data_IF_377537142914
#
_entry.id   IF_377537142914
#
_cell.length_a   1.000
_cell.length_b   1.000
_cell.length_c   1.000
_cell.angle_alpha   90.00
_cell.angle_beta   90.00
_cell.angle_gamma   90.00
#
_symmetry.space_group_name_H-M   'P 1'
#
loop_
_entity.id
_entity.type
_entity.pdbx_description
1 polymer ?
#
# COMPACT_ATOMS: atom_id res chain seq x y z
N UNK A 1 -17.53 13.19 14.46
CA UNK A 1 -16.36 12.25 14.79
C UNK A 1 -16.88 11.90 15.66
N UNK A 2 -17.69 11.98 17.03
CA UNK A 2 -17.98 11.30 18.36
C UNK A 2 -18.91 9.84 17.75
N UNK A 3 -20.03 10.23 17.00
CA UNK A 3 -20.64 9.07 16.68
C UNK A 3 -20.20 7.95 15.64
N UNK A 4 -19.19 8.76 14.91
CA UNK A 4 -18.54 7.48 13.77
C UNK A 4 -17.77 6.39 14.78
N UNK A 5 -16.94 7.42 16.01
CA UNK A 5 -15.88 6.20 17.02
C UNK A 5 -16.72 5.38 18.04
N UNK A 6 -18.18 5.96 18.23
CA UNK A 6 -19.24 5.57 18.69
C UNK A 6 -20.18 3.67 18.30
N UNK A 7 -20.01 4.24 16.67
CA UNK A 7 -20.50 2.91 15.88
C UNK A 7 -19.42 2.04 15.94
N UNK A 8 -18.13 2.29 15.70
CA UNK A 8 -17.49 1.92 15.27
C UNK A 8 -16.56 0.74 16.26
N UNK A 9 -16.50 2.37 17.63
CA UNK A 9 -16.69 0.96 19.13
C UNK A 9 -17.58 -0.06 19.36
N UNK A 10 -18.79 -0.17 19.20
CA UNK A 10 -19.61 -1.16 18.88
C UNK A 10 -19.82 -2.22 17.95
N UNK A 11 -19.37 -2.19 16.97
CA UNK A 11 -18.75 -3.16 15.76
C UNK A 11 -17.36 -4.19 16.45
N UNK A 12 -16.51 -3.36 16.93
CA UNK A 12 -15.67 -4.15 17.70
C UNK A 12 -15.94 -4.75 18.73
N UNK A 13 -17.14 -3.96 19.71
CA UNK A 13 -17.33 -4.69 21.21
C UNK A 13 -17.97 -6.16 20.99
N UNK A 14 -18.87 -5.81 19.71
CA UNK A 14 -19.65 -7.48 19.25
C UNK A 14 -18.59 -8.09 18.35
N UNK A 15 -17.56 -8.06 17.96
CA UNK A 15 -16.51 -8.61 17.24
C UNK A 15 -15.97 -9.29 18.69
N UNK A 16 -15.86 -8.77 19.84
CA UNK A 16 -14.74 -9.07 21.24
C UNK A 16 -16.20 -10.14 21.81
N UNK A 17 -17.58 -9.70 22.01
CA UNK A 17 -18.34 -10.72 22.48
C UNK A 17 -18.04 -11.95 21.72
N UNK A 18 -18.14 -12.05 20.34
CA UNK A 18 -18.69 -13.26 19.49
C UNK A 18 -17.30 -14.07 19.65
N UNK A 19 -16.35 -13.78 19.46
CA UNK A 19 -14.75 -14.12 19.76
C UNK A 19 -14.15 -14.45 20.73
N UNK A 20 -14.97 -14.24 22.03
CA UNK A 20 -14.65 -14.53 23.45
C UNK A 20 -15.80 -15.86 23.84
N UNK A 21 -16.64 -15.97 22.95
CA UNK A 21 -17.44 -17.09 22.87
C UNK A 21 -16.98 -18.16 22.09
N UNK A 22 -16.14 -18.04 21.41
CA UNK A 22 -14.86 -19.61 21.17
C UNK A 22 -14.23 -19.81 22.20
N UNK A 23 -13.25 -19.15 22.69
CA UNK A 23 -12.52 -19.04 23.11
C UNK A 23 -13.02 -19.78 24.88
N UNK A 24 -14.25 -19.34 25.10
CA UNK A 24 -14.79 -19.58 26.30
C UNK A 24 -15.01 -21.86 26.20
N UNK A 25 -15.58 -21.88 24.78
CA UNK A 25 -15.70 -23.19 24.37
C UNK A 25 -14.89 -23.86 24.65
N UNK A 26 -13.60 -23.80 24.44
CA UNK A 26 -12.18 -24.54 24.24
C UNK A 26 -11.67 -24.56 25.82
N UNK A 27 -11.58 -23.29 26.44
CA UNK A 27 -11.24 -23.00 28.12
C UNK A 27 -11.98 -22.66 28.99
N UNK A 28 -12.17 -23.99 29.80
CA UNK A 28 -13.18 -23.60 31.22
C UNK A 28 -12.32 -23.37 32.02
N UNK A 29 -11.02 -23.01 32.50
CA UNK A 29 -10.15 -22.68 33.92
C UNK A 29 -10.30 -20.95 34.05
N UNK A 30 -11.25 -20.65 35.34
CA UNK A 30 -12.00 -19.61 35.19
C UNK A 30 -10.95 -18.28 35.25
N UNK A 31 -9.94 -18.43 35.85
CA UNK A 31 -8.85 -17.18 36.09
C UNK A 31 -8.74 -17.40 34.35
N UNK A 32 -8.13 -18.06 33.66
CA UNK A 32 -7.74 -18.03 32.21
C UNK A 32 -9.12 -16.58 31.59
N UNK A 33 -10.16 -17.22 31.43
CA UNK A 33 -11.46 -16.63 31.15
C UNK A 33 -11.39 -15.42 31.58
N UNK A 34 -11.00 -14.70 32.63
CA UNK A 34 -11.49 -13.65 33.45
C UNK A 34 -10.15 -13.16 32.86
N UNK A 35 -8.63 -13.23 32.69
CA UNK A 35 -7.56 -12.84 32.24
C UNK A 35 -7.77 -12.24 30.66
N UNK A 36 -8.47 -13.18 30.22
CA UNK A 36 -8.99 -13.16 29.03
C UNK A 36 -9.74 -11.94 28.51
N UNK A 37 -10.52 -11.38 29.50
CA UNK A 37 -12.30 -10.54 29.60
C UNK A 37 -10.92 -8.93 30.21
N UNK A 38 -10.00 -8.96 30.83
CA UNK A 38 -9.18 -8.00 31.42
C UNK A 38 -8.87 -7.59 30.09
N UNK A 39 -7.79 -8.24 29.55
CA UNK A 39 -6.94 -7.85 28.99
C UNK A 39 -7.39 -7.69 27.76
N UNK A 40 -8.63 -8.21 27.29
CA UNK A 40 -9.06 -7.09 26.11
C UNK A 40 -10.18 -6.70 26.19
N UNK A 41 -10.82 -6.50 27.41
CA UNK A 41 -11.21 -5.04 27.48
C UNK A 41 -10.10 -3.82 27.90
N UNK A 42 -9.34 -3.96 28.50
CA UNK A 42 -7.99 -3.04 28.78
C UNK A 42 -7.30 -2.52 27.43
N UNK A 43 -7.24 -3.50 26.42
CA UNK A 43 -7.18 -3.54 24.84
C UNK A 43 -8.03 -2.65 24.24
N UNK A 44 -9.30 -3.15 24.14
CA UNK A 44 -9.96 -1.53 23.82
C UNK A 44 -10.52 -1.04 24.26
N UNK A 45 -10.79 -0.56 25.56
CA UNK A 45 -10.36 0.86 25.99
C UNK A 45 -9.55 1.72 25.58
N UNK A 46 -8.16 1.34 25.68
CA UNK A 46 -6.95 1.93 25.27
C UNK A 46 -6.86 2.36 23.56
N UNK A 47 -7.55 0.96 22.83
CA UNK A 47 -7.68 1.51 21.42
C UNK A 47 -8.51 2.57 20.70
N UNK A 48 -9.89 2.32 21.69
CA UNK A 48 -10.81 3.23 21.49
C UNK A 48 -10.27 4.66 21.76
N UNK A 49 -9.70 5.00 23.28
CA UNK A 49 -9.21 6.05 23.79
C UNK A 49 -7.92 6.62 22.55
N UNK A 50 -7.06 6.31 22.65
CA UNK A 50 -6.11 6.80 21.48
C UNK A 50 -6.37 7.01 20.38
N UNK A 51 -7.80 6.52 19.73
CA UNK A 51 -8.61 7.38 18.67
C UNK A 51 -9.35 8.58 18.72
N UNK A 52 -9.21 8.56 19.79
CA UNK A 52 -10.05 10.09 20.50
C UNK A 52 -9.00 10.82 20.45
N UNK A 53 -7.69 10.63 20.54
CA UNK A 53 -6.61 11.77 20.76
C UNK A 53 -6.04 11.73 19.30
N UNK A 54 -6.44 11.55 18.08
CA UNK A 54 -5.93 11.15 16.62
C UNK A 54 -6.66 13.29 16.68
N UNK A 55 -5.11 13.85 16.54
CA UNK A 55 -5.01 14.80 16.20
C UNK A 55 -4.81 15.41 14.25
N UNK A 56 -6.24 15.67 13.80
CA UNK A 56 -6.00 16.07 12.31
C UNK A 56 -5.28 16.89 11.56
N UNK A 57 -4.68 18.01 12.67
CA UNK A 57 -3.72 18.63 12.60
C UNK A 57 -2.15 18.41 12.32
N UNK A 58 -1.85 17.56 13.07
CA UNK A 58 -0.70 16.47 12.99
C UNK A 58 -0.30 15.58 12.20
N UNK A 59 -1.37 15.14 11.96
CA UNK A 59 -1.49 13.58 11.03
C UNK A 59 -0.76 12.73 11.63
N UNK A 60 -0.29 11.78 11.06
CA UNK A 60 0.20 10.41 11.13
C UNK A 60 1.56 10.47 11.89
N UNK A 61 1.52 9.70 13.22
CA UNK A 61 2.66 9.90 14.05
C UNK A 61 3.24 8.55 14.27
N UNK A 62 3.88 8.37 15.23
CA UNK A 62 4.33 6.78 15.83
C UNK A 62 3.20 6.58 16.56
N UNK A 63 2.46 6.72 17.42
CA UNK A 63 1.64 6.39 18.22
C UNK A 63 0.42 5.91 17.24
N UNK A 64 0.25 6.50 16.78
CA UNK A 64 -1.33 6.35 15.54
C UNK A 64 -1.12 5.27 14.73
N UNK A 65 0.01 5.11 14.45
CA UNK A 65 0.52 3.63 13.49
C UNK A 65 0.92 2.49 14.75
N UNK A 66 1.37 2.81 15.74
CA UNK A 66 1.25 1.69 16.98
C UNK A 66 -0.84 1.22 17.41
N UNK A 67 -1.19 2.45 17.23
CA UNK A 67 -2.14 2.00 17.66
C UNK A 67 -3.26 1.24 16.33
N UNK A 68 -2.95 1.45 14.87
CA UNK A 68 -3.71 0.97 13.85
C UNK A 68 -3.08 -0.58 14.05
N UNK A 69 -1.76 -0.51 14.27
CA UNK A 69 -0.91 -2.17 14.14
C UNK A 69 -1.25 -2.81 15.62
N UNK A 70 -1.86 -2.42 16.31
CA UNK A 70 -2.72 -3.06 17.78
C UNK A 70 -3.62 -3.45 17.31
N UNK A 71 -4.92 -2.54 16.77
CA UNK A 71 -6.15 -2.51 16.48
C UNK A 71 -6.16 -3.83 15.70
N UNK A 72 -5.51 -3.66 14.39
CA UNK A 72 -5.34 -5.13 13.04
C UNK A 72 -4.84 -6.14 14.04
N UNK A 73 -3.89 -6.13 14.64
CA UNK A 73 -3.30 -7.34 15.44
C UNK A 73 -4.57 -7.86 16.00
N UNK A 74 -4.84 -7.37 16.85
CA UNK A 74 -5.98 -7.81 18.05
C UNK A 74 -7.43 -8.28 17.34
N UNK A 75 -7.59 -7.48 16.03
CA UNK A 75 -8.68 -7.31 15.67
C UNK A 75 -9.36 -8.31 14.13
N UNK A 76 -8.44 -8.24 13.59
CA UNK A 76 -8.51 -9.42 12.06
C UNK A 76 -8.37 -10.71 12.40
N UNK A 77 -7.65 -11.20 13.25
CA UNK A 77 -7.86 -12.92 13.83
C UNK A 77 -9.52 -12.50 14.28
N UNK A 78 -9.60 -11.68 15.41
CA UNK A 78 -11.04 -11.94 16.38
C UNK A 78 -12.07 -12.27 15.19
N UNK A 79 -12.24 -11.23 13.86
CA UNK A 79 -13.10 -11.28 13.09
C UNK A 79 -12.90 -12.65 11.60
N UNK A 80 -12.45 -13.46 11.82
CA UNK A 80 -11.56 -14.55 11.27
C UNK A 80 -12.62 -15.45 12.04
N UNK A 81 -11.86 -15.68 13.30
CA UNK A 81 -12.54 -16.71 14.28
C UNK A 81 -13.95 -16.12 14.19
N UNK A 82 -14.80 -14.89 14.40
CA UNK A 82 -16.12 -15.02 14.78
C UNK A 82 -16.72 -14.70 12.74
N UNK A 83 -16.49 -15.18 11.85
CA UNK A 83 -16.58 -15.80 10.54
C UNK A 83 -17.28 -16.58 10.35
N UNK A 84 -16.11 -17.93 11.15
CA UNK A 84 -16.09 -19.36 11.62
C UNK A 84 -17.65 -19.59 12.15
N UNK A 85 -17.70 -18.56 13.62
CA UNK A 85 -18.44 -19.15 14.30
C UNK A 85 -19.63 -18.72 13.88
N UNK A 86 -19.95 -17.76 12.61
CA UNK A 86 -20.89 -17.00 12.36
C UNK A 86 -22.08 -18.63 11.68
N UNK A 87 -20.69 -18.98 10.77
CA UNK A 87 -21.30 -20.47 9.90
C UNK A 87 -21.61 -20.89 11.05
N UNK A 88 -21.50 -20.91 11.97
CA UNK A 88 -21.46 -22.49 13.06
C UNK A 88 -23.50 -22.19 13.70
N UNK A 89 -23.55 -20.72 14.00
CA UNK A 89 -24.95 -20.38 14.35
C UNK A 89 -25.59 -20.65 13.22
N UNK A 90 -25.47 -20.61 11.80
CA UNK A 90 -26.08 -20.73 11.13
C UNK A 90 -27.10 -22.19 10.97
N UNK A 91 -25.97 -22.82 11.68
CA UNK A 91 -26.50 -24.48 11.23
C UNK A 91 -27.28 -24.88 12.44
N UNK A 92 -26.80 -23.87 13.59
CA UNK A 92 -27.54 -24.30 14.79
C UNK A 92 -28.32 -23.92 15.31
N UNK A 93 -28.84 -22.57 14.20
CA UNK A 93 -30.26 -21.91 14.00
C UNK A 93 -31.20 -23.11 13.16
N UNK A 94 -30.50 -23.51 12.14
CA UNK A 94 -31.17 -24.31 10.71
C UNK A 94 -31.31 -25.65 11.98
N UNK A 95 -30.47 -26.41 13.03
CA UNK A 95 -31.17 -27.59 13.37
C UNK A 95 -31.66 -27.59 14.50
N UNK A 96 -31.90 -26.42 15.14
CA UNK A 96 -32.62 -25.72 16.29
C UNK A 96 -34.20 -26.17 15.64
N UNK A 97 -34.25 -24.99 14.76
CA UNK A 97 -35.46 -25.14 13.98
C UNK A 97 -35.69 -26.17 13.53
N UNK A 98 -35.63 -27.02 12.82
CA UNK A 98 -35.49 -28.22 12.85
C UNK A 98 -35.66 -29.37 13.74
N UNK A 99 -35.59 -29.26 15.08
CA UNK A 99 -35.58 -30.19 15.97
C UNK A 99 -37.30 -29.50 16.55
N UNK A 100 -37.27 -28.11 16.55
CA UNK A 100 -38.42 -27.48 17.01
C UNK A 100 -39.99 -28.09 16.37
N UNK A 101 -39.53 -28.36 15.42
CA UNK A 101 -40.84 -28.84 14.03
C UNK A 101 -41.10 -30.12 14.02
N UNK A 102 -39.77 -31.46 14.54
CA UNK A 102 -39.80 -32.72 14.77
C UNK A 102 -40.01 -33.01 15.91
N UNK A 103 -39.63 -33.11 16.80
CA UNK A 103 -39.21 -33.36 18.35
C UNK A 103 -40.24 -32.08 18.96
N UNK A 104 -41.21 -32.55 19.15
CA UNK A 104 -41.99 -31.61 20.13
C UNK A 104 -41.68 -31.81 21.74
N UNK A 105 -40.65 -32.24 22.41
CA UNK A 105 -39.98 -32.34 23.24
C UNK A 105 -39.84 -31.06 24.13
N UNK A 106 -40.82 -30.59 25.62
CA UNK A 106 -41.03 -29.35 25.78
C UNK A 106 -39.63 -29.00 26.84
N UNK A 107 -38.71 -29.82 26.69
CA UNK A 107 -36.88 -29.62 27.42
C UNK A 107 -35.67 -29.32 26.65
N UNK A 108 -35.76 -29.55 25.79
CA UNK A 108 -34.80 -29.51 25.10
C UNK A 108 -34.79 -27.83 24.60
N UNK A 109 -33.09 -27.36 24.90
CA UNK A 109 -32.50 -26.16 24.57
C UNK A 109 -32.80 -26.08 22.71
N UNK A 110 -33.59 -24.60 22.17
CA UNK A 110 -33.69 -24.42 21.25
C UNK A 110 -32.41 -25.06 20.77
N UNK A 111 -31.37 -24.06 20.46
CA UNK A 111 -29.83 -24.11 20.18
C UNK A 111 -28.91 -25.20 20.60
N UNK A 112 -28.62 -25.93 19.74
CA UNK A 112 -27.37 -26.97 20.17
C UNK A 112 -26.34 -25.90 20.90
N UNK A 113 -25.32 -26.70 21.57
CA UNK A 113 -23.95 -26.50 21.87
C UNK A 113 -23.18 -26.17 21.05
N UNK A 114 -22.35 -25.40 21.57
CA UNK A 114 -21.00 -25.11 20.63
C UNK A 114 -20.18 -26.48 19.71
N UNK A 115 -19.85 -26.64 18.86
CA UNK A 115 -18.99 -27.71 18.72
C UNK A 115 -17.09 -27.45 19.04
N UNK A 116 -16.88 -28.25 19.99
CA UNK A 116 -15.35 -28.05 20.39
C UNK A 116 -14.54 -27.84 18.68
N UNK A 117 -14.64 -28.79 17.97
CA UNK A 117 -14.12 -28.99 16.71
C UNK A 117 -14.21 -27.69 16.00
N UNK A 118 -14.98 -27.00 15.83
CA UNK A 118 -15.55 -25.61 14.80
C UNK A 118 -14.72 -24.42 15.90
N UNK A 119 -14.92 -24.13 16.78
CA UNK A 119 -13.62 -23.54 17.91
C UNK A 119 -12.42 -23.79 17.78
N UNK A 120 -12.04 -24.75 17.65
CA UNK A 120 -10.51 -25.32 17.51
C UNK A 120 -10.02 -25.22 15.87
N UNK A 121 -11.05 -25.09 14.88
CA UNK A 121 -10.82 -24.81 13.56
C UNK A 121 -10.50 -23.00 13.81
N UNK A 122 -11.63 -22.76 13.86
CA UNK A 122 -11.47 -20.88 13.97
C UNK A 122 -10.53 -20.81 14.96
N UNK A 123 -9.57 -20.82 16.06
CA UNK A 123 -8.60 -20.42 16.46
C UNK A 123 -7.39 -20.88 15.65
N UNK A 124 -7.49 -21.68 14.99
CA UNK A 124 -6.12 -22.37 13.59
C UNK A 124 -6.03 -20.83 13.01
N UNK A 125 -7.25 -21.35 12.00
CA UNK A 125 -7.68 -20.16 11.25
C UNK A 125 -7.11 -19.03 11.70
N UNK A 126 -7.69 -18.04 12.70
CA UNK A 126 -7.17 -17.24 13.26
C UNK A 126 -5.89 -17.07 13.96
N UNK A 127 -5.43 -17.76 13.67
CA UNK A 127 -3.49 -17.70 14.23
C UNK A 127 -2.57 -17.14 12.94
N UNK A 128 -3.51 -17.54 11.73
CA UNK A 128 -3.02 -17.13 10.26
C UNK A 128 -2.28 -15.85 9.98
N UNK A 129 -3.57 -14.90 9.87
CA UNK A 129 -3.01 -13.63 9.92
C UNK A 129 -2.93 -12.99 11.47
N UNK A 130 -3.17 -13.63 12.75
CA UNK A 130 -2.37 -12.88 13.95
C UNK A 130 -0.78 -13.08 13.22
N UNK A 131 -0.24 -14.41 13.29
CA UNK A 131 0.80 -14.57 12.98
C UNK A 131 1.73 -13.79 11.86
N UNK A 132 1.22 -13.55 10.64
CA UNK A 132 0.97 -12.64 9.38
C UNK A 132 1.62 -11.35 9.81
N UNK A 133 0.49 -10.72 10.73
CA UNK A 133 0.51 -9.15 11.15
C UNK A 133 1.54 -9.04 11.94
N UNK A 134 2.01 -9.98 12.98
CA UNK A 134 3.23 -9.91 13.63
C UNK A 134 3.89 -9.75 12.78
N UNK A 135 4.44 -10.57 12.26
CA UNK A 135 5.83 -11.07 11.11
C UNK A 135 6.03 -9.34 10.45
N UNK A 136 4.46 -9.23 9.95
CA UNK A 136 4.63 -8.03 8.93
C UNK A 136 4.81 -6.69 9.87
N UNK A 137 4.67 -6.38 11.03
CA UNK A 137 5.04 -5.52 11.83
C UNK A 137 6.50 -5.75 12.33
N UNK A 138 7.11 -6.81 12.66
CA UNK A 138 8.35 -6.33 12.78
C UNK A 138 9.66 -6.93 11.56
N UNK A 139 9.55 -7.44 10.83
CA UNK A 139 10.01 -7.93 9.25
C UNK A 139 9.22 -7.89 8.34
N UNK A 140 8.34 -7.81 8.06
CA UNK A 140 8.04 -7.79 6.57
C UNK A 140 7.82 -6.23 5.89
N UNK A 141 7.67 -4.96 6.92
CA UNK A 141 7.72 -3.87 6.63
C UNK A 141 9.51 -3.36 5.98
N UNK A 142 10.42 -4.21 6.45
CA UNK A 142 11.57 -3.69 6.05
C UNK A 142 12.45 -5.19 4.74
N UNK A 143 11.35 -5.93 4.36
CA UNK A 143 11.94 -7.26 3.71
C UNK A 143 11.57 -6.37 2.29
N UNK A 144 13.03 -5.80 2.08
CA UNK A 144 12.73 -5.25 0.90
C UNK A 144 13.06 -6.71 -0.58
N UNK A 145 12.52 -6.25 -1.59
CA UNK A 145 12.45 -7.29 -2.62
C UNK A 145 12.63 -6.48 -4.16
N UNK A 146 13.85 -6.98 -4.47
CA UNK A 146 14.22 -5.94 -6.10
C UNK A 146 13.30 -6.98 -6.84
N UNK A 147 12.62 -6.28 -7.82
CA UNK A 147 12.04 -7.12 -8.76
C UNK A 147 12.26 -6.48 -10.25
N UNK A 148 12.64 -7.79 -10.87
CA UNK A 148 13.11 -7.02 -12.04
C UNK A 148 12.20 -7.71 -13.35
N UNK A 149 11.88 -6.59 -13.92
CA UNK A 149 10.45 -6.73 -15.24
C UNK A 149 11.11 -6.20 -16.66
N UNK A 150 11.14 -7.29 -17.26
CA UNK A 150 11.87 -7.17 -19.08
C UNK A 150 10.30 -6.93 -19.73
N UNK A 151 10.07 -5.37 -20.23
CA UNK A 151 9.08 -5.08 -21.11
C UNK A 151 9.59 -5.16 -22.59
N UNK A 152 8.68 -5.66 -23.40
CA UNK A 152 9.27 -5.54 -24.62
C UNK A 152 8.47 -4.63 -25.84
N UNK A 153 9.15 -4.02 -26.55
CA UNK A 153 8.42 -2.84 -27.59
C UNK A 153 9.20 -2.98 -29.06
N UNK A 154 8.50 -2.66 -29.89
CA UNK A 154 8.60 -2.94 -31.31
C UNK A 154 9.48 -1.83 -31.88
N UNK A 155 8.88 -0.92 -31.36
CA UNK A 155 9.11 0.64 -32.03
C UNK A 155 10.21 1.12 -30.86
N UNK A 156 10.71 0.76 -29.55
CA UNK A 156 12.03 0.98 -29.05
C UNK A 156 13.14 1.36 -30.08
N UNK A 157 13.40 2.64 -29.72
CA UNK A 157 14.90 3.39 -30.73
C UNK A 157 16.22 2.30 -30.24
N UNK A 158 17.04 2.01 -31.28
CA UNK A 158 18.19 0.33 -30.86
C UNK A 158 19.15 0.88 -29.84
N UNK A 159 19.26 2.35 -29.85
CA UNK A 159 20.28 2.83 -28.74
C UNK A 159 19.62 2.10 -27.21
N UNK A 160 18.42 2.18 -27.14
CA UNK A 160 17.66 1.56 -25.85
C UNK A 160 17.21 0.08 -25.30
N UNK A 161 18.04 -0.19 -26.50
CA UNK A 161 17.62 -2.22 -26.28
C UNK A 161 18.42 -2.43 -25.15
N UNK A 162 18.35 -2.87 -24.16
CA UNK A 162 18.79 -3.56 -22.92
C UNK A 162 18.71 -1.98 -21.83
N UNK A 163 18.11 -1.06 -22.06
CA UNK A 163 18.05 -0.03 -21.53
C UNK A 163 17.41 -0.42 -20.07
N UNK A 164 18.14 0.16 -18.84
CA UNK A 164 17.81 -0.51 -17.32
C UNK A 164 17.44 0.72 -16.15
N UNK A 165 15.82 0.72 -16.07
CA UNK A 165 15.57 2.20 -15.24
C UNK A 165 15.08 1.66 -14.16
N UNK A 166 15.76 2.02 -12.95
CA UNK A 166 15.64 1.28 -11.47
C UNK A 166 14.48 2.61 -11.04
N UNK A 167 13.20 1.86 -10.34
CA UNK A 167 12.08 2.94 -10.30
C UNK A 167 11.74 2.43 -8.11
N UNK A 168 11.73 3.59 -7.61
CA UNK A 168 11.26 3.52 -6.38
C UNK A 168 9.88 4.49 -6.17
N UNK A 169 8.84 4.15 -5.09
CA UNK A 169 8.08 4.96 -5.15
C UNK A 169 7.63 5.26 -3.57
N UNK A 170 6.30 6.18 -3.19
CA UNK A 170 5.50 5.97 -1.96
C UNK A 170 6.73 5.24 -0.87
N UNK A 171 8.20 6.15 -0.80
CA UNK A 171 8.60 6.25 0.25
C UNK A 171 8.53 6.46 1.43
N UNK A 172 7.42 7.37 1.89
CA UNK A 172 6.16 8.22 3.14
C UNK A 172 7.77 8.05 4.46
N UNK A 173 8.50 8.98 4.08
CA UNK A 173 9.40 8.66 5.25
C UNK A 173 9.31 8.89 6.55
N UNK A 174 7.80 9.88 6.73
CA UNK A 174 7.30 9.89 7.74
C UNK A 174 7.24 8.88 9.05
N UNK A 175 7.44 7.37 8.83
CA UNK A 175 6.83 5.79 8.96
C UNK A 175 8.25 5.36 9.27
N UNK A 176 9.06 5.91 8.91
CA UNK A 176 10.12 5.02 9.61
C UNK A 176 10.89 5.19 10.55
N UNK A 177 11.52 3.89 11.34
CA UNK A 177 11.47 4.24 12.47
C UNK A 177 13.14 3.15 12.90
N UNK A 178 14.26 2.46 11.79
CA UNK A 178 15.14 2.23 11.59
C UNK A 178 15.98 2.42 10.39
N UNK A 179 17.10 3.29 10.82
CA UNK A 179 17.93 3.68 9.95
C UNK A 179 18.80 2.79 9.34
N UNK A 180 19.25 1.38 10.11
CA UNK A 180 19.78 0.29 9.19
C UNK A 180 18.92 -0.07 8.48
N UNK A 181 17.87 -0.48 8.51
CA UNK A 181 16.93 -0.89 7.59
C UNK A 181 17.35 -0.13 6.04
N UNK A 182 17.00 1.40 6.20
CA UNK A 182 16.55 2.04 5.61
C UNK A 182 18.38 1.90 4.63
N UNK A 183 19.44 2.16 5.54
CA UNK A 183 20.71 2.63 4.68
C UNK A 183 20.60 1.15 3.81
N UNK A 184 20.45 -0.30 4.38
CA UNK A 184 20.37 -1.35 3.47
C UNK A 184 19.53 -1.67 2.01
N UNK A 185 18.23 -0.79 2.50
CA UNK A 185 17.36 -0.72 1.00
C UNK A 185 18.01 0.29 -0.20
N UNK A 186 18.98 1.53 0.70
CA UNK A 186 19.59 2.39 -0.42
C UNK A 186 20.58 1.67 -0.75
N UNK A 187 21.15 0.65 -0.20
CA UNK A 187 22.50 -0.41 -0.77
C UNK A 187 22.24 -1.18 -1.83
N UNK A 188 20.72 -1.51 -1.68
CA UNK A 188 19.93 -2.18 -2.95
C UNK A 188 19.50 -1.45 -4.16
N UNK A 189 19.24 -0.46 -3.73
CA UNK A 189 19.40 0.36 -4.95
C UNK A 189 20.49 0.71 -5.65
N UNK A 190 21.14 0.75 -5.05
CA UNK A 190 22.90 0.92 -5.58
C UNK A 190 23.64 0.01 -6.06
N UNK A 191 23.02 -1.52 -5.74
CA UNK A 191 23.58 -2.76 -6.64
C UNK A 191 22.69 -2.74 -7.83
N UNK A 192 21.51 -2.11 -7.98
CA UNK A 192 21.05 -2.30 -9.89
C UNK A 192 22.30 -2.05 -10.49
N UNK A 193 22.60 -0.98 -10.53
CA UNK A 193 23.45 0.16 -11.06
C UNK A 193 23.02 -0.14 -12.82
N UNK A 194 21.22 0.83 -13.18
CA UNK A 194 20.82 1.00 -13.35
C UNK A 194 20.88 2.34 -14.73
N UNK A 195 20.79 2.27 -15.42
CA UNK A 195 20.93 3.37 -16.31
C UNK A 195 20.64 4.97 -16.12
N UNK A 196 19.17 4.62 -15.36
CA UNK A 196 18.22 5.74 -14.85
C UNK A 196 17.72 5.51 -13.63
N UNK A 197 17.41 6.37 -12.56
CA UNK A 197 16.47 6.21 -11.76
C UNK A 197 15.28 7.08 -11.84
N UNK A 198 14.07 6.51 -11.35
CA UNK A 198 13.13 7.38 -11.20
C UNK A 198 12.36 6.74 -9.77
N UNK A 199 11.49 7.96 -9.37
CA UNK A 199 11.35 8.53 -8.08
C UNK A 199 9.33 8.76 -8.59
N UNK A 200 8.76 7.85 -8.29
CA UNK A 200 7.20 8.27 -8.52
C UNK A 200 6.31 8.88 -7.24
N UNK A 201 6.87 9.44 -7.04
CA UNK A 201 5.86 9.90 -5.44
C UNK A 201 6.28 9.51 -4.23
N UNK A 202 5.36 10.47 -3.38
CA UNK A 202 4.90 10.62 -1.95
C UNK A 202 6.03 9.97 -1.36
N UNK A 203 7.17 10.83 -1.16
CA UNK A 203 8.35 11.40 0.07
C UNK A 203 7.83 11.35 1.28
N UNK A 204 6.78 11.94 1.33
CA UNK A 204 6.24 11.81 3.03
C UNK A 204 4.96 11.35 3.11
N UNK A 205 4.51 11.71 4.29
CA UNK A 205 3.10 10.97 4.70
C UNK A 205 2.51 12.35 4.94
N UNK A 206 3.07 13.35 5.16
CA UNK A 206 2.37 15.03 5.14
C UNK A 206 3.22 16.16 5.09
N UNK A 207 4.20 16.04 6.35
CA UNK A 207 4.98 17.10 6.19
C UNK A 207 6.23 17.33 5.94
N UNK A 208 6.81 18.13 5.32
CA UNK A 208 8.77 18.13 4.88
C UNK A 208 9.45 17.79 5.75
N UNK A 209 9.19 18.23 6.94
CA UNK A 209 10.06 18.00 8.24
C UNK A 209 10.28 16.16 8.16
N UNK A 210 9.54 15.27 7.89
CA UNK A 210 9.45 13.97 7.80
C UNK A 210 10.61 13.72 7.07
N UNK A 211 11.08 14.13 5.94
CA UNK A 211 12.43 13.74 5.40
C UNK A 211 13.22 13.87 5.73
N UNK A 212 13.45 15.03 6.79
CA UNK A 212 15.04 15.97 6.76
C UNK A 212 16.03 14.79 7.70
N UNK A 213 15.65 13.87 8.51
CA UNK A 213 16.38 13.08 9.28
C UNK A 213 16.97 11.96 7.69
N UNK A 214 16.60 11.33 7.04
CA UNK A 214 16.76 10.44 5.88
C UNK A 214 17.17 11.31 4.46
N UNK A 215 17.94 12.65 4.82
CA UNK A 215 18.45 13.18 3.68
C UNK A 215 19.41 13.00 3.15
N UNK A 216 20.49 12.75 4.16
CA UNK A 216 21.20 12.12 4.03
C UNK A 216 21.77 10.50 3.48
N UNK A 217 21.37 9.88 4.14
CA UNK A 217 20.77 8.21 3.58
C UNK A 217 20.47 8.48 2.34
N UNK A 218 19.34 9.23 1.67
CA UNK A 218 18.92 9.06 0.47
C UNK A 218 19.73 9.55 -0.49
N UNK A 219 20.91 10.72 -0.06
CA UNK A 219 21.86 11.31 -1.08
C UNK A 219 23.32 10.12 -1.07
N UNK A 220 22.70 9.02 -0.12
CA UNK A 220 24.08 7.78 -0.85
C UNK A 220 23.47 7.38 -2.31
N UNK A 221 22.53 7.78 -2.96
CA UNK A 221 21.82 7.02 -4.37
C UNK A 221 22.99 7.78 -5.19
N UNK A 222 23.41 6.93 -5.88
CA UNK A 222 24.89 7.00 -6.67
C UNK A 222 23.98 7.92 -8.11
N UNK A 223 24.88 8.57 -8.69
CA UNK A 223 24.44 9.19 -9.37
C UNK A 223 24.31 8.19 -10.82
N UNK A 224 23.09 8.09 -11.58
CA UNK A 224 22.97 7.36 -12.71
C UNK A 224 23.16 8.40 -14.35
N UNK A 225 24.10 7.73 -14.87
CA UNK A 225 24.28 8.29 -16.36
C UNK A 225 23.51 8.96 -16.87
N UNK A 226 21.92 8.60 -16.93
CA UNK A 226 20.78 9.04 -17.35
C UNK A 226 19.58 10.09 -16.37
N UNK A 227 20.15 10.27 -15.58
CA UNK A 227 19.60 11.13 -14.55
C UNK A 227 18.82 10.86 -13.50
N UNK A 228 18.29 11.44 -12.57
CA UNK A 228 17.60 11.31 -11.46
C UNK A 228 16.79 11.91 -11.30
N UNK A 229 14.96 11.16 -11.75
CA UNK A 229 13.79 11.99 -12.11
C UNK A 229 12.83 12.09 -11.31
N UNK A 230 12.12 12.55 -10.48
CA UNK A 230 10.71 12.63 -9.32
C UNK A 230 9.77 13.07 -10.13
N UNK A 231 8.54 12.72 -9.51
CA UNK A 231 6.93 13.28 -9.48
C UNK A 231 6.43 13.43 -8.85
N UNK A 232 5.70 14.27 -8.08
CA UNK A 232 4.55 14.18 -6.59
C UNK A 232 3.56 12.80 -6.66
N UNK A 233 3.59 12.81 -5.84
CA UNK A 233 2.46 11.82 -4.69
C UNK A 233 1.01 12.49 -4.51
N UNK A 234 0.31 12.05 -4.01
CA UNK A 234 -1.12 12.70 -3.63
C UNK A 234 -0.38 13.40 -2.06
N UNK A 235 0.26 12.31 -1.48
CA UNK A 235 0.88 12.86 -0.35
C UNK A 235 1.66 14.02 0.43
N UNK A 236 2.12 14.15 -1.28
CA UNK A 236 3.78 15.52 -1.25
C UNK A 236 2.54 16.92 -1.49
N UNK A 237 1.00 17.22 -0.94
CA UNK A 237 0.44 18.52 -1.42
C UNK A 237 -0.09 18.39 -0.14
N UNK A 238 -0.03 17.88 1.01
CA UNK A 238 -0.30 18.04 2.40
C UNK A 238 -2.03 18.02 2.69
N UNK A 239 -2.67 17.26 1.65
CA UNK A 239 -4.03 17.27 1.64
C UNK A 239 -4.99 16.56 3.02
N UNK A 240 -3.92 15.96 3.59
CA UNK A 240 -4.55 14.93 4.36
C UNK A 240 -4.46 15.25 6.12
N UNK A 241 -3.89 16.38 6.40
CA UNK A 241 -4.13 17.13 7.22
C UNK A 241 -4.80 18.70 7.60
N UNK A 242 -5.54 19.17 8.70
CA UNK A 242 -5.65 20.63 8.80
C UNK A 242 -5.21 21.61 9.12
N UNK A 243 -4.64 22.56 8.50
CA UNK A 243 -4.14 23.47 8.34
C UNK A 243 -4.11 25.02 9.03
N UNK A 244 -3.44 25.19 9.98
CA UNK A 244 -4.05 26.55 10.55
C UNK A 244 -3.69 27.65 10.06
N UNK A 245 -3.35 27.89 8.83
CA UNK A 245 -3.65 28.88 7.55
C UNK A 245 -2.97 28.67 5.85
N UNK A 246 -3.87 28.82 4.85
CA UNK A 246 -3.59 28.02 3.75
C UNK A 246 -1.97 28.88 3.24
N UNK A 247 -1.56 29.89 3.96
CA UNK A 247 0.00 30.51 3.72
C UNK A 247 0.91 28.75 4.02
N UNK A 248 0.40 28.28 5.36
CA UNK A 248 1.26 27.40 5.89
C UNK A 248 1.20 25.79 5.36
N UNK A 249 0.25 25.23 4.78
CA UNK A 249 -0.10 24.44 3.47
C UNK A 249 0.87 24.80 2.48
N UNK A 250 0.81 26.18 1.56
CA UNK A 250 1.38 26.38 0.64
C UNK A 250 3.08 26.39 1.31
N UNK A 251 3.78 26.90 2.37
CA UNK A 251 4.58 26.75 2.49
C UNK A 251 5.39 25.80 2.62
N UNK A 252 4.57 24.27 3.35
CA UNK A 252 4.89 22.85 3.50
C UNK A 252 4.98 22.79 1.95
N UNK A 253 3.93 22.75 1.26
CA UNK A 253 4.26 21.98 -0.20
C UNK A 253 5.44 22.47 -0.64
N UNK A 254 6.03 23.67 -0.97
CA UNK A 254 6.81 24.42 -1.02
C UNK A 254 7.95 23.80 -0.53
N UNK A 255 8.25 23.45 0.81
CA UNK A 255 9.08 22.43 1.49
C UNK A 255 9.42 21.02 1.08
N UNK A 256 8.60 20.49 0.77
CA UNK A 256 7.62 19.42 0.28
C UNK A 256 8.84 18.98 -1.84
N UNK A 257 8.28 20.26 -2.00
CA UNK A 257 9.18 19.96 -3.62
C UNK A 257 10.58 20.08 -3.61
N UNK A 258 11.37 20.54 -2.61
CA UNK A 258 12.37 21.19 -2.39
C UNK A 258 13.37 20.04 -1.97
N UNK A 259 12.46 19.29 -1.23
CA UNK A 259 13.37 17.49 -0.76
C UNK A 259 13.84 16.87 -1.73
N UNK A 260 12.74 16.58 -3.10
CA UNK A 260 13.75 16.15 -4.03
C UNK A 260 14.62 16.39 -4.43
N UNK A 261 15.20 18.26 -4.88
CA UNK A 261 16.42 18.70 -5.44
C UNK A 261 17.41 17.93 -4.21
N UNK A 262 17.37 18.40 -2.84
CA UNK A 262 18.15 17.72 -1.97
C UNK A 262 18.60 16.61 -1.67
N UNK A 263 17.96 15.69 -2.04
CA UNK A 263 18.07 14.20 -2.49
C UNK A 263 18.70 13.36 -4.06
N UNK A 264 19.26 15.00 -5.09
CA UNK A 264 19.38 15.04 -6.27
C UNK A 264 18.50 14.28 -6.91
N UNK A 265 17.33 14.27 -6.96
CA UNK A 265 16.24 14.12 -8.08
C UNK A 265 15.83 15.53 -8.39
N UNK A 266 15.87 15.28 -10.05
CA UNK A 266 14.74 16.76 -10.71
C UNK A 266 13.64 15.93 -10.70
N UNK A 267 12.60 17.13 -9.91
CA UNK A 267 11.51 17.37 -10.48
C UNK A 267 10.39 18.04 -11.05
N UNK A 268 10.32 16.62 -12.27
CA UNK A 268 9.13 17.21 -13.13
C UNK A 268 7.59 17.66 -12.79
N UNK A 269 7.21 18.44 -13.56
CA UNK A 269 5.42 18.95 -13.09
C UNK A 269 4.96 19.31 -14.02
N UNK A 270 4.05 18.30 -14.61
CA UNK A 270 3.42 18.68 -15.84
C UNK A 270 4.39 19.05 -17.43
N UNK A 271 5.08 18.13 -17.43
CA UNK A 271 6.44 18.47 -18.09
C UNK A 271 7.14 17.41 -18.68
N UNK A 272 8.13 16.99 -19.67
CA UNK A 272 8.92 16.52 -20.40
C UNK A 272 10.49 16.84 -20.65
N UNK A 273 11.67 15.33 -20.29
CA UNK A 273 13.06 16.16 -21.06
C UNK A 273 12.52 14.66 -22.05
N UNK A 274 13.55 14.63 -22.84
CA UNK A 274 14.50 13.51 -23.52
C UNK A 274 15.94 13.45 -23.14
N UNK A 275 16.01 11.99 -23.29
CA UNK A 275 16.54 11.51 -22.51
C UNK A 275 17.53 10.66 -23.90
N UNK A 276 18.98 11.00 -23.89
CA UNK A 276 19.37 11.17 -25.65
C UNK A 276 20.72 9.87 -25.47
N UNK A 277 20.56 8.70 -26.09
CA UNK A 277 21.69 7.98 -26.25
C UNK A 277 22.05 6.99 -27.37
N UNK A 278 23.13 7.49 -27.73
CA UNK A 278 23.95 7.10 -28.92
C UNK A 278 23.26 7.47 -30.13
N UNK A 279 22.56 8.79 -30.17
CA UNK A 279 21.83 9.47 -31.37
C UNK A 279 20.64 9.25 -31.39
N UNK A 280 19.96 8.27 -30.63
CA UNK A 280 17.99 8.26 -30.68
C UNK A 280 17.92 8.64 -29.25
N UNK A 281 16.62 9.24 -29.04
CA UNK A 281 16.08 9.44 -27.93
C UNK A 281 14.94 9.24 -27.38
N UNK A 282 14.70 8.78 -26.37
CA UNK A 282 12.95 9.03 -25.52
C UNK A 282 12.80 9.75 -24.94
N UNK A 283 11.22 9.97 -24.60
CA UNK A 283 10.55 11.34 -24.31
C UNK A 283 10.53 10.96 -22.37
N UNK A 284 11.34 11.29 -21.44
CA UNK A 284 10.69 11.09 -20.21
C UNK A 284 9.86 12.15 -19.62
N UNK A 285 8.35 11.72 -19.38
CA UNK A 285 6.95 12.21 -18.92
C UNK A 285 6.59 12.41 -17.88
N UNK A 286 6.64 14.05 -16.78
CA UNK A 286 6.40 13.99 -15.51
C UNK A 286 5.03 14.65 -15.54
N UNK A 287 3.80 13.92 -14.74
CA UNK A 287 2.80 14.64 -14.87
C UNK A 287 2.88 14.98 -13.31
N UNK A 288 1.91 15.73 -12.72
CA UNK A 288 1.69 16.27 -11.02
C UNK A 288 0.77 15.06 -10.61
N UNK A 289 0.20 14.87 -9.45
CA UNK A 289 -0.94 13.53 -9.03
C UNK A 289 -1.88 14.25 -9.79
N UNK A 290 -3.05 12.65 -10.16
CA UNK A 290 -3.71 12.72 -11.09
C UNK A 290 -4.24 11.12 -10.14
N UNK A 291 -5.51 11.62 -9.76
CA UNK A 291 -5.94 10.37 -8.85
C UNK A 291 -7.45 10.22 -8.77
N UNK A 292 -8.54 9.52 -9.39
CA UNK A 292 -9.37 9.69 -9.08
C UNK A 292 -10.28 10.10 -8.06
N UNK A 293 -9.92 9.48 -7.09
CA UNK A 293 -10.89 10.28 -5.34
C UNK A 293 -9.76 11.01 -5.08
N UNK A 294 -8.80 11.58 -5.47
CA UNK A 294 -7.57 12.44 -4.87
C UNK A 294 -7.02 13.71 -5.68
N UNK A 295 -6.44 14.42 -5.17
CA UNK A 295 -5.96 15.64 -6.24
C UNK A 295 -5.80 15.58 -7.85
N UNK A 296 -6.12 15.78 -8.72
CA UNK A 296 -6.03 16.24 -9.32
C UNK A 296 -5.31 17.24 -10.11
N UNK A 297 -4.04 17.81 -10.44
CA UNK A 297 -2.90 18.35 -10.68
C UNK A 297 -2.33 17.91 -11.91
N UNK A 298 -2.54 16.52 -12.41
CA UNK A 298 -1.72 16.41 -13.35
C UNK A 298 -2.61 16.76 -14.20
N UNK A 299 -1.67 17.49 -15.51
CA UNK A 299 -2.15 17.87 -16.65
C UNK A 299 -1.25 17.17 -18.13
N UNK A 300 -1.63 15.81 -18.67
CA UNK A 300 -0.78 15.13 -19.55
C UNK A 300 -0.61 15.65 -20.69
N UNK A 301 -1.83 16.66 -21.14
CA UNK A 301 -1.66 17.69 -22.69
C UNK A 301 -0.54 18.58 -22.54
N UNK A 302 -0.27 19.11 -20.87
CA UNK A 302 0.43 19.81 -21.37
C UNK A 302 1.69 19.68 -20.94
N UNK A 303 2.29 18.27 -19.93
CA UNK A 303 3.62 17.49 -20.04
C UNK A 303 3.84 16.67 -21.56
N UNK A 304 3.01 16.43 -22.45
CA UNK A 304 3.51 16.23 -23.45
C UNK A 304 3.26 17.22 -24.89
N UNK A 305 3.16 18.23 -24.35
CA UNK A 305 2.98 19.13 -25.25
C UNK A 305 4.58 19.48 -26.16
N UNK A 306 4.51 19.23 -27.81
CA UNK A 306 5.30 19.07 -28.64
C UNK A 306 5.65 17.61 -29.20
N UNK A 307 5.18 16.34 -27.90
CA UNK A 307 5.59 15.32 -28.38
C UNK A 307 4.17 14.42 -29.12
N UNK A 308 4.42 13.79 -30.11
CA UNK A 308 3.64 13.14 -31.21
C UNK A 308 3.61 11.64 -30.56
N UNK A 309 2.73 11.12 -31.78
CA UNK A 309 2.33 9.49 -31.85
C UNK A 309 4.00 8.95 -31.61
N UNK A 310 4.37 9.12 -32.60
CA UNK A 310 5.70 8.53 -32.82
C UNK A 310 7.17 8.84 -32.00
N UNK A 311 6.75 9.76 -31.10
CA UNK A 311 7.83 9.78 -30.12
C UNK A 311 7.38 8.33 -28.57
N UNK A 312 9.02 7.81 -28.87
CA UNK A 312 9.11 6.80 -27.44
C UNK A 312 8.95 7.46 -26.18
N UNK A 313 7.91 7.17 -25.61
CA UNK A 313 7.46 7.39 -24.14
C UNK A 313 7.35 6.71 -22.99
N UNK A 314 8.46 7.58 -22.10
CA UNK A 314 7.97 6.96 -20.46
C UNK A 314 7.12 7.71 -19.70
N UNK A 315 5.97 7.61 -19.22
CA UNK A 315 5.01 8.79 -18.35
C UNK A 315 5.95 8.42 -17.09
N UNK A 316 5.75 8.99 -16.28
CA UNK A 316 6.00 8.85 -14.92
C UNK A 316 4.80 9.45 -14.18
N UNK A 317 3.54 8.88 -13.56
CA UNK A 317 2.28 9.19 -12.92
C UNK A 317 1.97 8.63 -11.76
N UNK A 318 2.06 9.40 -10.73
CA UNK A 318 1.87 8.46 -9.31
C UNK A 318 1.06 7.18 -9.02
N UNK A 319 -0.70 7.96 -9.24
CA UNK A 319 -1.66 7.14 -8.85
C UNK A 319 -2.35 5.81 -10.41
N UNK A 320 -2.10 4.86 -10.57
CA UNK A 320 -2.46 4.35 -11.29
C UNK A 320 -3.82 4.33 -12.25
N UNK A 321 -4.64 5.50 -11.38
CA UNK A 321 -6.50 5.75 -11.76
C UNK A 321 -6.05 6.42 -13.03
N UNK A 322 -4.83 7.54 -13.53
CA UNK A 322 -4.52 8.46 -14.42
C UNK A 322 -4.13 7.52 -15.57
N UNK A 323 -4.03 6.25 -15.33
CA UNK A 323 -3.27 5.05 -16.61
C UNK A 323 -4.84 4.62 -16.90
N UNK A 324 -5.38 4.03 -16.13
CA UNK A 324 -6.88 3.52 -16.18
C UNK A 324 -7.70 4.55 -16.80
N UNK A 325 -8.03 5.66 -16.65
CA UNK A 325 -9.30 6.45 -17.04
C UNK A 325 -8.75 7.47 -18.27
N UNK A 326 -6.90 7.76 -18.67
CA UNK A 326 -6.97 8.92 -19.23
C UNK A 326 -5.58 8.56 -20.12
N UNK A 327 -4.45 7.90 -19.93
CA UNK A 327 -3.38 7.45 -20.51
C UNK A 327 -3.45 6.42 -21.27
N UNK A 328 -4.09 5.29 -21.11
CA UNK A 328 -4.54 3.94 -22.15
C UNK A 328 -5.23 4.22 -23.19
N UNK A 329 -6.27 5.51 -23.24
CA UNK A 329 -7.06 6.08 -24.21
C UNK A 329 -6.62 7.33 -24.75
N UNK A 330 -5.64 8.07 -24.54
CA UNK A 330 -5.10 8.84 -25.77
C UNK A 330 -4.39 8.94 -26.57
N UNK A 331 -4.47 9.60 -27.81
CA UNK A 331 -4.15 9.07 -29.26
C UNK A 331 -2.43 9.55 -29.14
N UNK A 332 -1.76 10.50 -28.18
CA UNK A 332 -0.52 10.47 -28.46
C UNK A 332 0.56 8.88 -28.28
N UNK A 333 0.01 8.34 -27.58
CA UNK A 333 0.61 6.63 -26.94
C UNK A 333 1.82 6.18 -26.02
N UNK A 334 0.99 6.79 -24.79
CA UNK A 334 2.48 6.23 -24.29
C UNK A 334 2.77 5.16 -23.75
N UNK A 335 3.87 4.22 -24.41
CA UNK A 335 4.30 3.46 -24.03
C UNK A 335 4.40 2.33 -22.86
N UNK A 336 4.91 3.19 -21.89
CA UNK A 336 5.09 2.75 -20.55
C UNK A 336 4.70 3.86 -19.69
N UNK A 337 4.05 3.08 -18.87
CA UNK A 337 3.58 4.42 -17.56
C UNK A 337 4.21 3.49 -16.16
N UNK A 338 4.84 4.44 -15.32
CA UNK A 338 5.30 3.93 -14.11
C UNK A 338 4.20 4.42 -12.86
N UNK A 339 3.85 4.33 -11.95
CA UNK A 339 3.06 4.36 -10.80
C UNK A 339 3.28 3.64 -9.94
N UNK A 340 2.72 4.32 -8.62
CA UNK A 340 3.08 3.51 -7.09
C UNK A 340 1.62 3.69 -6.54
N UNK A 341 1.22 4.50 -5.32
CA UNK A 341 0.26 4.70 -4.50
C UNK A 341 -0.38 3.57 -3.79
N UNK A 342 -1.18 2.51 -4.45
CA UNK A 342 -1.86 1.71 -4.29
C UNK A 342 -1.03 0.61 -2.72
N UNK A 343 0.25 0.46 -2.61
CA UNK A 343 0.63 -0.07 -1.87
C UNK A 343 0.70 -1.80 -1.87
N UNK A 344 -0.51 -1.85 -2.80
CA UNK A 344 -1.27 -3.29 -2.60
C UNK A 344 -2.37 -3.40 -0.91
N UNK A 345 -2.52 -2.11 -0.51
CA UNK A 345 -2.80 -2.06 0.90
C UNK A 345 -2.19 -2.38 1.75
N UNK A 346 -1.09 -2.64 1.48
CA UNK A 346 0.13 -3.45 2.36
C UNK A 346 -0.21 -4.49 3.33
N UNK A 347 -1.37 -5.21 2.40
CA UNK A 347 -1.90 -6.88 2.73
C UNK A 347 -2.15 -7.38 1.74
N UNK A 348 -1.82 -8.69 1.35
CA UNK A 348 -2.12 -9.32 0.86
C UNK A 348 -1.08 -11.07 -0.19
N UNK A 349 -1.40 -11.52 -0.37
CA UNK A 349 -0.88 -13.06 -0.95
C UNK A 349 -0.77 -13.01 -2.70
N UNK A 350 0.96 -13.07 -2.44
CA UNK A 350 1.71 -13.12 -3.79
C UNK A 350 2.11 -14.00 -4.21
N UNK A 351 1.72 -15.34 -5.14
CA UNK A 351 2.16 -16.19 -5.78
C UNK A 351 3.00 -16.07 -6.73
N UNK A 352 4.07 -15.97 -7.47
CA UNK A 352 4.53 -15.32 -8.91
C UNK A 352 3.77 -16.27 -9.79
N UNK A 353 3.19 -16.09 -10.87
CA UNK A 353 2.27 -16.83 -11.80
C UNK A 353 1.47 -17.52 -11.42
N UNK A 354 0.77 -17.38 -10.49
CA UNK A 354 -0.40 -18.73 -9.99
C UNK A 354 -1.51 -17.56 -9.48
N UNK A 355 -1.04 -16.82 -8.39
CA UNK A 355 -2.08 -16.37 -7.57
C UNK A 355 -1.44 -14.30 -7.06
N UNK A 356 -2.53 -14.05 -6.76
CA UNK A 356 -2.07 -12.34 -6.59
C UNK A 356 -3.90 -11.88 -5.88
N UNK A 357 -3.22 -11.77 -4.90
CA UNK A 357 -4.76 -10.98 -4.04
C UNK A 357 -4.31 -9.89 -2.66
N UNK A 358 -5.49 -9.04 -2.97
CA UNK A 358 -4.64 -7.80 -1.58
C UNK A 358 -6.57 -7.38 -1.67
N UNK A 359 -6.31 -6.62 -0.73
CA UNK A 359 -7.74 -5.61 -0.87
C UNK A 359 -7.78 -4.73 -1.78
N UNK A 360 -6.69 -4.62 -1.94
CA UNK A 360 -6.61 -3.32 -3.03
C UNK A 360 -7.11 -3.11 -4.94
N UNK A 361 -7.42 -5.07 -4.80
CA UNK A 361 -8.08 -5.21 -6.56
C UNK A 361 -9.73 -4.46 -6.30
N UNK A 362 -10.33 -4.93 -5.36
CA UNK A 362 -11.50 -4.32 -5.09
C UNK A 362 -11.90 -2.89 -5.32
N UNK A 363 -10.83 -1.61 -5.21
CA UNK A 363 -10.70 -0.42 -5.41
C UNK A 363 -10.16 -0.11 -6.70
N UNK A 364 -8.76 -0.54 -7.25
CA UNK A 364 -7.89 -0.74 -8.05
C UNK A 364 -8.15 -1.95 -8.89
N UNK A 365 -7.87 -1.45 -10.42
CA UNK A 365 -7.94 -2.42 -11.40
C UNK A 365 -6.58 -2.36 -11.25
N UNK A 366 -5.93 -1.62 -11.47
CA UNK A 366 -4.08 -1.96 -11.60
C UNK A 366 -4.11 -1.36 -10.20
N UNK A 367 -3.13 -2.57 -9.40
CA UNK A 367 -2.75 -2.46 -8.25
C UNK A 367 -1.52 -2.97 -7.30
N UNK A 368 -0.67 -3.97 -8.39
CA UNK A 368 0.50 -3.88 -8.12
C UNK A 368 0.99 -4.76 -9.56
N UNK A 369 2.46 -4.63 -9.85
CA UNK A 369 3.29 -5.17 -10.93
C UNK A 369 2.32 -4.58 -12.42
N UNK A 370 3.15 -5.44 -13.11
CA UNK A 370 2.63 -5.10 -14.78
C UNK A 370 1.63 -5.32 -15.33
N UNK A 371 1.10 -4.26 -15.94
CA UNK A 371 -0.42 -4.54 -16.53
C UNK A 371 -0.10 -4.31 -18.31
N UNK A 372 -0.91 -4.51 -19.08
CA UNK A 372 -0.97 -4.26 -20.31
C UNK A 372 -2.33 -4.27 -21.02
N UNK A 373 -2.43 -3.34 -22.13
CA UNK A 373 -3.31 -3.09 -22.82
C UNK A 373 -3.25 -2.26 -24.24
N UNK A 374 -3.18 -2.91 -25.25
CA UNK A 374 -3.19 -2.43 -26.85
C UNK A 374 -1.66 -1.72 -27.09
N UNK A 375 -1.15 -3.00 -26.56
CA UNK A 375 0.79 -2.40 -26.19
C UNK A 375 1.12 -1.45 -25.35
N UNK A 376 0.23 -0.71 -24.50
CA UNK A 376 0.63 0.22 -23.62
C UNK A 376 0.75 -0.58 -22.78
N UNK A 377 1.79 -0.06 -21.52
CA UNK A 377 1.99 -0.81 -20.06
C UNK A 377 1.65 0.67 -18.65
N UNK A 378 1.51 -0.09 -17.91
CA UNK A 378 1.37 0.29 -16.64
C UNK A 378 2.49 -0.57 -15.71
N UNK A 379 3.41 0.05 -14.80
CA UNK A 379 3.77 -1.15 -13.77
C UNK A 379 3.25 -0.13 -12.76
N UNK A 380 2.98 -0.95 -11.56
CA UNK A 380 2.46 -0.32 -10.32
C UNK A 380 3.14 -1.04 -9.62
N UNK A 381 4.37 -0.32 -8.83
CA UNK A 381 5.13 -0.13 -7.84
C UNK A 381 4.63 -1.09 -6.29
N UNK A 382 4.98 -1.56 -5.74
CA UNK A 382 4.40 -1.71 -4.17
C UNK A 382 4.57 -0.99 -3.03
N UNK A 383 5.13 -0.07 -3.70
CA UNK A 383 6.22 1.40 -2.64
C UNK A 383 7.34 0.82 -2.15
N UNK A 384 8.34 2.08 -1.25
CA UNK A 384 9.26 1.47 -1.00
C UNK A 384 9.20 1.40 0.84
N UNK A 385 8.10 2.90 1.14
CA UNK A 385 8.22 2.56 2.78
C UNK A 385 6.58 1.98 3.25
N UNK A 386 6.13 2.48 3.86
CA UNK A 386 4.71 2.01 4.92
C UNK A 386 3.93 2.87 5.04
N UNK A 387 2.95 3.39 5.16
CA UNK A 387 1.51 4.06 5.74
C UNK A 387 0.77 3.79 6.69
N UNK A 388 -0.13 4.25 7.33
CA UNK A 388 -0.94 4.21 8.20
C UNK A 388 -0.93 2.98 9.40
N UNK A 389 -0.62 1.60 8.60
CA UNK A 389 -0.11 0.34 9.32
C UNK A 389 0.99 -0.04 9.51
N UNK A 390 2.34 -0.08 10.86
CA UNK A 390 3.30 0.00 10.39
C UNK A 390 4.24 -1.63 9.96
N UNK A 391 3.69 -2.20 8.97
CA UNK A 391 3.21 -3.66 8.84
C UNK A 391 3.32 -3.53 7.41
N UNK A 392 3.93 -4.78 6.59
CA UNK A 392 3.45 -5.64 5.54
C UNK A 392 3.36 -6.83 5.02
N UNK A 393 2.50 -7.75 4.75
CA UNK A 393 2.11 -8.72 4.62
C UNK A 393 1.75 -9.50 3.39
N UNK A 394 2.51 -10.37 2.54
CA UNK A 394 2.77 -10.34 1.17
C UNK A 394 2.59 -9.88 0.42
N UNK A 395 2.62 -8.45 0.17
CA UNK A 395 2.74 -7.27 -0.03
C UNK A 395 4.26 -6.57 0.32
N UNK A 396 5.17 -6.82 0.17
CA UNK A 396 6.94 -6.48 0.22
C UNK A 396 7.09 -5.08 0.33
N UNK A 397 7.79 -4.08 0.55
CA UNK A 397 8.48 -3.39 -0.04
C UNK A 397 9.48 -3.42 -1.26
N UNK A 398 8.99 -2.46 -2.50
CA UNK A 398 9.56 -2.88 -3.79
C UNK A 398 10.94 -2.09 -4.13
N UNK A 399 11.90 -2.44 -5.43
CA UNK A 399 12.65 -1.87 -5.60
C UNK A 399 12.42 -2.23 -7.18
N UNK A 400 11.73 -1.95 -8.12
CA UNK A 400 11.88 -2.51 -9.59
C UNK A 400 13.00 -1.80 -10.18
N UNK A 401 13.34 -3.34 -11.13
CA UNK A 401 14.31 -2.52 -12.32
C UNK A 401 13.72 -2.85 -13.51
N UNK A 402 13.34 -2.13 -14.41
CA UNK A 402 12.72 -1.98 -15.81
C UNK A 402 13.51 -2.57 -16.98
N UNK A 403 13.90 -3.36 -17.37
CA UNK A 403 14.68 -3.32 -18.38
C UNK A 403 14.06 -3.11 -19.90
N UNK A 404 13.63 -2.32 -20.75
CA UNK A 404 13.42 -2.16 -21.58
C UNK A 404 14.15 -3.25 -23.15
N UNK A 405 13.38 -3.55 -23.78
CA UNK A 405 13.59 -4.81 -25.18
C UNK A 405 13.03 -4.42 -26.08
N UNK A 406 13.86 -4.23 -27.13
CA UNK A 406 14.12 -4.01 -28.49
C UNK A 406 12.81 -5.44 -29.15
N UNK A 407 11.58 -5.28 -29.62
CA UNK A 407 11.32 -6.39 -30.58
C UNK A 407 9.31 -6.73 -29.97
N UNK A 408 9.21 -7.88 -30.20
CA UNK A 408 8.09 -8.45 -29.81
C UNK A 408 8.57 -9.44 -28.48
N UNK A 409 7.45 -10.25 -27.50
CA UNK A 409 7.34 -10.51 -26.62
C UNK A 409 6.85 -11.85 -27.58
N UNK A 410 8.03 -12.97 -27.61
CA UNK A 410 7.80 -14.63 -27.94
C UNK A 410 7.39 -15.09 -26.65
N UNK A 411 6.05 -15.78 -27.28
CA UNK A 411 4.95 -15.94 -26.65
C UNK A 411 5.68 -17.22 -25.53
#
# INVERSE_FOLDING_TARGET
>A
MILRLFFFGIVLFVIELYAYQAFRTLIKLKWVLVSYQIISFALFVFIIYSFTLFDRSVGQTKQTMFTMGLMLLVYVPKIVMSIILLGEDVFRLAAGSINYFIDNSANADFLPSRRKFVSQVGLGLAAIPFLSLIYGIFEGKYNYKVIKQAIYFPDLPDAFDGFTITQISDVHSGSFDNREKINYAIDLVNEQNSDMILFTGDIVNTHAKEMHPWIETFNRIKKHKYGKYSVLGNHDYGEYVTWPTQVAKQENFDAIKNLYGQIGFELLLNEHTFIEKDGDKIALVGVENWGHNFKQAGDLKKASQHLTKEDFKILMSHDPSHWDHVVQHDEKNFHLTLSGHTHGMQFGIEIPGYFKWSLAQYVYKQWAGLYENAGRYVYVNRGFGFHAYPGRVGIMPEITVVKLIKGEKLA
#
